data_IF_211475032579
#
_entry.id   IF_211475032579
#
_cell.length_a   1.000
_cell.length_b   1.000
_cell.length_c   1.000
_cell.angle_alpha   90.00
_cell.angle_beta   90.00
_cell.angle_gamma   90.00
#
_symmetry.space_group_name_H-M   'P 1'
#
loop_
_entity.id
_entity.type
_entity.pdbx_description
1 polymer ?
#
# COMPACT_ATOMS: atom_id res chain seq x y z
N UNK A 1 14.97 0.48 -6.42
CA UNK A 1 13.45 0.77 -5.87
C UNK A 1 12.92 1.14 -5.12
N UNK A 2 12.81 0.23 -4.06
CA UNK A 2 12.65 0.43 -2.67
C UNK A 2 13.20 1.73 -1.55
N UNK A 3 14.22 1.81 -1.72
CA UNK A 3 14.74 2.80 -1.26
C UNK A 3 15.16 4.52 -2.04
N UNK A 4 14.28 4.66 -3.11
CA UNK A 4 13.72 5.74 -3.63
C UNK A 4 12.45 5.96 -3.36
N UNK A 5 11.25 4.97 -3.00
CA UNK A 5 10.16 4.73 -2.70
C UNK A 5 9.50 5.42 -1.52
N UNK A 6 10.25 4.88 -0.93
CA UNK A 6 9.85 5.48 0.83
C UNK A 6 9.93 7.18 0.81
N UNK A 7 10.95 7.28 0.67
CA UNK A 7 11.23 8.86 0.91
C UNK A 7 10.23 9.81 -0.11
N UNK A 8 9.55 9.12 -1.35
CA UNK A 8 9.10 9.73 -2.16
C UNK A 8 7.18 9.88 -1.46
N UNK A 9 7.40 8.56 -0.76
CA UNK A 9 5.62 8.42 -0.17
C UNK A 9 5.82 9.63 1.04
N UNK A 10 6.74 9.50 1.97
CA UNK A 10 7.02 10.43 3.19
C UNK A 10 6.83 12.20 2.75
N UNK A 11 7.27 12.26 1.05
CA UNK A 11 7.19 13.74 0.95
C UNK A 11 6.19 14.34 0.49
N UNK A 12 5.22 12.49 0.04
CA UNK A 12 3.44 12.59 -0.09
C UNK A 12 2.73 12.78 1.60
N UNK A 13 3.52 12.85 2.53
CA UNK A 13 2.84 12.50 4.26
C UNK A 13 1.95 11.33 3.99
N UNK A 14 2.88 10.74 3.12
CA UNK A 14 2.11 8.73 3.23
C UNK A 14 3.48 7.97 4.27
N UNK A 15 3.16 7.91 5.32
CA UNK A 15 3.81 6.90 6.42
C UNK A 15 3.39 5.17 5.84
N UNK A 16 4.47 4.17 5.82
CA UNK A 16 4.98 2.80 5.63
C UNK A 16 5.41 2.47 7.23
N UNK A 17 4.52 1.24 7.52
CA UNK A 17 4.44 0.76 8.71
C UNK A 17 5.49 -0.45 7.79
N UNK A 18 5.46 -0.87 7.02
CA UNK A 18 6.34 -2.15 6.18
C UNK A 18 6.12 -1.96 5.01
N UNK A 19 7.41 -2.88 4.78
CA UNK A 19 7.46 -3.02 3.29
C UNK A 19 8.47 -4.63 3.29
N UNK A 20 7.58 -5.26 2.54
CA UNK A 20 8.63 -6.40 1.89
C UNK A 20 8.30 -7.60 0.89
N UNK A 21 9.05 -8.35 0.62
CA UNK A 21 8.51 -9.13 -0.80
C UNK A 21 7.44 -10.26 -0.28
N UNK A 22 6.98 -10.54 -1.63
CA UNK A 22 5.91 -11.33 -1.06
C UNK A 22 6.62 -13.13 -2.25
N UNK A 23 5.50 -13.54 -2.05
CA UNK A 23 5.91 -14.87 -2.56
C UNK A 23 6.27 -15.06 -4.16
N UNK A 24 5.89 -14.58 -4.57
CA UNK A 24 5.52 -14.11 -6.40
C UNK A 24 7.28 -13.35 -6.80
N UNK A 25 7.48 -13.70 -7.74
CA UNK A 25 8.93 -12.84 -7.94
C UNK A 25 8.14 -10.99 -8.32
N UNK A 26 9.04 -10.22 -7.67
CA UNK A 26 9.02 -8.98 -8.19
C UNK A 26 7.59 -8.42 -7.48
N UNK A 27 7.08 -9.43 -6.81
CA UNK A 27 5.83 -9.26 -5.90
C UNK A 27 6.50 -8.17 -4.59
N UNK A 28 5.81 -6.94 -3.94
CA UNK A 28 6.47 -6.39 -3.17
C UNK A 28 4.94 -6.13 -2.27
N UNK A 29 4.65 -5.88 -0.88
CA UNK A 29 3.72 -5.36 -0.18
C UNK A 29 4.42 -4.58 0.41
N UNK A 30 3.58 -2.94 0.62
CA UNK A 30 3.13 -1.93 1.02
C UNK A 30 2.25 -1.91 2.41
N UNK A 31 2.67 -1.50 3.36
CA UNK A 31 1.58 -1.83 4.39
C UNK A 31 1.70 -0.03 4.91
N UNK A 32 0.40 0.49 4.80
CA UNK A 32 0.10 1.71 5.01
C UNK A 32 -0.10 1.87 6.80
N UNK A 33 0.25 3.07 7.18
CA UNK A 33 -0.19 3.20 8.48
C UNK A 33 -2.15 3.28 8.71
N UNK A 34 -2.83 3.16 9.79
CA UNK A 34 -3.95 3.11 9.62
C UNK A 34 -4.67 4.34 10.04
N UNK A 35 -5.17 5.21 8.80
CA UNK A 35 -6.02 6.43 9.38
C UNK A 35 -7.66 6.68 9.29
N UNK A 36 -7.80 7.72 9.75
CA UNK A 36 -9.44 7.96 10.16
C UNK A 36 -10.33 8.50 8.74
N UNK A 37 -11.82 7.88 8.68
CA UNK A 37 -12.17 8.20 7.14
C UNK A 37 -11.83 8.64 6.05
N UNK A 38 -11.74 8.99 5.15
CA UNK A 38 -11.49 9.02 3.98
C UNK A 38 -9.72 9.01 3.59
N UNK A 39 -8.80 9.69 4.38
CA UNK A 39 -7.45 9.96 4.53
C UNK A 39 -6.92 8.69 4.30
N UNK A 40 -7.19 7.57 4.82
CA UNK A 40 -6.24 5.92 4.22
C UNK A 40 -6.70 5.54 2.59
N UNK A 41 -8.14 5.79 2.41
CA UNK A 41 -8.54 5.71 0.73
C UNK A 41 -7.51 7.06 -0.05
N UNK A 42 -7.21 8.09 0.34
CA UNK A 42 -6.79 8.92 -0.10
C UNK A 42 -5.17 8.84 -0.16
N UNK A 43 -4.10 8.06 1.18
CA UNK A 43 -3.04 7.58 0.36
C UNK A 43 -2.65 6.29 -0.35
N UNK A 44 -3.69 5.33 -0.04
CA UNK A 44 -3.84 4.38 -0.40
C UNK A 44 -3.66 4.75 -2.52
N UNK A 45 -4.54 5.37 -2.93
CA UNK A 45 -4.24 6.31 -4.03
C UNK A 45 -2.92 6.56 -4.20
N UNK A 46 -2.78 7.84 -3.35
CA UNK A 46 -1.19 8.42 -3.54
C UNK A 46 -0.08 7.08 -3.80
N UNK A 47 -0.37 6.15 -2.90
CA UNK A 47 0.87 5.33 -2.97
C UNK A 47 0.77 4.28 -4.54
N UNK A 48 -0.57 4.14 -4.66
CA UNK A 48 -0.71 3.50 -6.13
C UNK A 48 -0.07 4.64 -7.21
N UNK A 49 0.14 5.74 -7.15
CA UNK A 49 0.36 6.86 -8.34
C UNK A 49 1.82 6.87 -8.06
N UNK A 50 2.74 7.53 -6.98
CA UNK A 50 3.85 7.35 -6.77
C UNK A 50 4.57 6.05 -7.42
N UNK A 51 4.37 4.94 -6.98
CA UNK A 51 4.69 3.62 -7.25
C UNK A 51 4.86 3.44 -8.73
N UNK A 52 3.99 4.01 -9.41
CA UNK A 52 3.28 4.11 -10.88
C UNK A 52 4.58 5.09 -11.43
N UNK A 53 4.73 5.82 -10.81
CA UNK A 53 5.50 7.02 -11.65
C UNK A 53 7.08 6.26 -11.24
N UNK A 54 7.37 6.21 -10.18
CA UNK A 54 8.69 6.11 -9.69
C UNK A 54 9.28 4.48 -10.61
N UNK A 55 8.45 3.97 -10.58
CA UNK A 55 8.98 2.43 -11.74
C UNK A 55 8.81 3.13 -12.96
N UNK A 56 8.30 3.89 -13.70
CA UNK A 56 8.29 4.87 -15.48
C UNK A 56 9.77 5.25 -15.27
N UNK A 57 9.92 6.13 -14.03
CA UNK A 57 10.79 7.33 -14.06
C UNK A 57 12.19 6.22 -14.10
N UNK A 58 11.83 5.06 -13.78
CA UNK A 58 13.97 4.00 -13.32
C UNK A 58 13.54 2.83 -14.82
N UNK A 59 12.06 3.21 -15.50
CA UNK A 59 12.38 2.11 -16.67
C UNK A 59 11.90 0.64 -16.47
N UNK A 60 11.15 0.70 -15.37
CA UNK A 60 10.40 -0.39 -15.22
C UNK A 60 9.01 -0.12 -15.00
N UNK A 61 8.07 -1.23 -15.08
CA UNK A 61 6.22 -1.08 -14.73
C UNK A 61 6.01 -1.72 -13.52
N UNK A 62 5.22 -1.05 -12.99
CA UNK A 62 4.52 -1.59 -11.71
C UNK A 62 2.83 -1.83 -12.49
N UNK A 63 2.69 -3.28 -11.64
CA UNK A 63 1.25 -3.38 -12.30
C UNK A 63 0.75 -3.89 -10.75
N UNK A 64 -0.60 -3.41 -10.89
CA UNK A 64 -1.82 -4.09 -9.55
C UNK A 64 -2.88 -4.62 -10.20
N UNK A 65 -2.91 -5.51 -11.24
CA UNK A 65 -3.56 -6.07 -12.08
C UNK A 65 -3.36 -7.69 -10.53
N UNK A 66 -4.84 -7.93 -10.59
CA UNK A 66 -5.18 -8.85 -9.54
C UNK A 66 -4.01 -10.10 -10.00
N UNK A 67 -4.21 -10.62 -11.11
CA UNK A 67 -2.63 -11.61 -11.68
C UNK A 67 -2.25 -10.91 -13.16
N UNK A 68 -0.61 -10.94 -12.91
CA UNK A 68 -0.02 -10.98 -13.90
C UNK A 68 0.18 -11.70 -15.39
N UNK A 69 0.57 -12.96 -14.55
CA UNK A 69 0.57 -14.25 -15.47
C UNK A 69 -0.32 -15.38 -14.98
N UNK A 70 -0.93 -16.22 -16.04
CA UNK A 70 -0.99 -18.13 -15.37
C UNK A 70 -0.24 -17.99 -14.85
N UNK A 71 -0.55 -19.02 -13.72
CA UNK A 71 0.52 -19.90 -12.77
C UNK A 71 1.16 -19.27 -11.72
N UNK A 72 1.65 -17.81 -11.52
CA UNK A 72 1.94 -16.89 -10.60
C UNK A 72 1.32 -16.46 -9.56
N UNK A 73 1.72 -15.82 -8.88
CA UNK A 73 0.92 -15.08 -7.39
C UNK A 73 0.45 -14.28 -7.95
N UNK A 74 -0.88 -14.30 -6.90
CA UNK A 74 -1.48 -13.04 -7.18
C UNK A 74 -1.19 -11.47 -6.59
N UNK A 75 -2.12 -10.36 -7.13
CA UNK A 75 -1.69 -9.05 -6.26
C UNK A 75 -3.04 -9.39 -5.49
N UNK A 76 -3.32 -9.16 -4.58
CA UNK A 76 -4.48 -8.58 -3.29
C UNK A 76 -4.35 -7.33 -2.83
N UNK A 77 -5.22 -6.95 -2.01
CA UNK A 77 -5.49 -4.92 -1.38
C UNK A 77 -6.35 -5.68 0.13
N UNK A 78 -5.38 -6.18 0.98
CA UNK A 78 -5.92 -6.06 2.22
C UNK A 78 -6.56 -5.08 3.01
N UNK A 79 -8.09 -4.78 3.20
CA UNK A 79 -8.45 -3.79 4.44
C UNK A 79 -8.46 -3.87 5.55
N UNK A 80 -8.18 -3.55 6.22
CA UNK A 80 -8.29 -3.63 7.71
C UNK A 80 -9.75 -2.40 8.00
N UNK A 81 -10.19 -2.64 8.36
CA UNK A 81 -11.58 -1.72 8.96
C UNK A 81 -11.72 -1.87 10.95
N UNK A 82 -12.12 -0.78 11.11
CA UNK A 82 -12.15 -0.26 12.67
C UNK A 82 -12.90 0.80 12.46
N UNK A 83 -14.51 0.59 13.77
CA UNK A 83 -15.16 1.62 13.76
C UNK A 83 -15.09 2.20 15.25
N UNK A 84 -15.02 3.46 14.99
CA UNK A 84 -14.87 4.31 16.52
C UNK A 84 -16.30 4.60 17.12
N UNK A 85 -16.46 4.93 18.26
CA UNK A 85 -17.14 6.10 18.66
C UNK A 85 -16.15 7.18 20.04
N UNK A 86 -15.91 8.57 19.06
CA UNK A 86 -15.28 9.16 19.76
C UNK A 86 -13.55 8.93 19.79
N UNK A 87 -12.97 8.37 21.51
CA UNK A 87 -11.79 7.31 21.23
C UNK A 87 -11.59 5.89 21.66
N UNK A 88 -13.41 5.48 21.59
CA UNK A 88 -13.38 4.68 22.44
C UNK A 88 -13.58 3.35 20.46
N UNK A 89 -12.65 2.72 20.37
CA UNK A 89 -13.27 1.57 19.04
C UNK A 89 -14.40 0.56 19.67
N UNK A 90 -15.04 0.64 18.92
CA UNK A 90 -16.63 -0.32 18.79
C UNK A 90 -16.44 -1.32 18.57
N UNK A 91 -15.04 -1.55 17.47
CA UNK A 91 -15.15 -3.26 17.67
C UNK A 91 -14.40 -3.76 18.60
N UNK A 92 -13.69 -3.20 20.05
CA UNK A 92 -13.24 -3.54 20.82
C UNK A 92 -14.27 -4.56 21.46
N UNK A 93 -13.68 -5.96 21.39
CA UNK A 93 -14.15 -6.94 22.64
C UNK A 93 -13.91 -6.73 24.13
N UNK A 94 -14.63 -7.34 24.48
CA UNK A 94 -14.92 -7.12 26.35
C UNK A 94 -13.39 -7.54 27.11
#
# INVERSE_FOLDING_TARGET
FVSQLVPALEALGVELSAVHTEAGPGLLELNLGPKRGLHAADDAALVKFAVKELAASTGMRASFLAKTAPGEEGSSGHIHFSCWDGQTNAFAGP
#
